data_IF_945357491003
#
_entry.id   IF_945357491003
#
_cell.length_a   1.000
_cell.length_b   1.000
_cell.length_c   1.000
_cell.angle_alpha   90.00
_cell.angle_beta   90.00
_cell.angle_gamma   90.00
#
_symmetry.space_group_name_H-M   'P 1'
#
loop_
_entity.id
_entity.type
_entity.pdbx_description
1 polymer ?
#
# COMPACT_ATOMS: atom_id res chain seq x y z
N UNK A 1 9.19 -28.26 6.91
CA UNK A 1 8.35 -29.28 5.89
C UNK A 1 7.35 -29.27 5.09
N UNK A 2 7.47 -28.30 3.80
CA UNK A 2 6.11 -28.34 2.77
C UNK A 2 5.60 -28.95 2.45
N UNK A 3 4.15 -29.50 2.45
CA UNK A 3 3.51 -30.53 2.69
C UNK A 3 2.37 -30.55 1.29
N UNK A 4 2.95 -29.62 0.38
CA UNK A 4 1.80 -28.94 -0.75
C UNK A 4 2.78 -29.71 -2.04
N UNK A 5 2.13 -30.03 -2.64
CA UNK A 5 2.75 -30.95 -4.16
C UNK A 5 2.93 -29.38 -4.80
N UNK A 6 3.57 -29.68 -6.19
CA UNK A 6 3.86 -28.43 -7.04
C UNK A 6 2.43 -28.10 -7.93
N UNK A 7 1.98 -28.58 -7.73
CA UNK A 7 0.40 -28.83 -8.53
C UNK A 7 -0.67 -27.84 -7.75
N UNK A 8 -0.43 -28.41 -6.65
CA UNK A 8 -1.31 -27.90 -5.23
C UNK A 8 -0.82 -26.18 -5.10
N UNK A 9 0.50 -26.19 -5.17
CA UNK A 9 1.49 -24.53 -5.04
C UNK A 9 1.13 -23.99 -6.39
N UNK A 10 0.82 -24.33 -7.32
CA UNK A 10 0.67 -23.72 -8.78
C UNK A 10 -1.11 -23.57 -8.63
N UNK A 11 -1.92 -24.22 -8.34
CA UNK A 11 -3.60 -23.76 -8.08
C UNK A 11 -3.61 -22.71 -6.94
N UNK A 12 -2.78 -22.89 -5.50
CA UNK A 12 -2.98 -21.81 -4.98
C UNK A 12 -2.59 -20.50 -5.26
N UNK A 13 -1.52 -20.45 -6.10
CA UNK A 13 -0.91 -19.13 -6.62
C UNK A 13 -1.80 -18.53 -7.58
N UNK A 14 -2.57 -19.05 -8.79
CA UNK A 14 -3.59 -19.11 -9.24
C UNK A 14 -4.62 -18.23 -8.84
N UNK A 15 -5.09 -19.01 -7.65
CA UNK A 15 -5.96 -18.40 -6.76
C UNK A 15 -5.94 -17.25 -6.09
N UNK A 16 -4.88 -16.61 -5.85
CA UNK A 16 -4.52 -15.55 -5.37
C UNK A 16 -4.52 -14.31 -6.35
N UNK A 17 -5.21 -13.95 -6.09
CA UNK A 17 -6.92 -13.01 -6.55
C UNK A 17 -5.61 -11.08 -6.58
N UNK A 18 -5.21 -10.38 -7.60
CA UNK A 18 -4.69 -9.09 -8.06
C UNK A 18 -5.70 -8.07 -7.58
N UNK A 19 -7.05 -8.35 -7.50
CA UNK A 19 -7.92 -6.96 -7.14
C UNK A 19 -9.40 -7.55 -6.57
N UNK A 20 -9.50 -6.32 -5.88
CA UNK A 20 -10.69 -6.84 -5.05
C UNK A 20 -10.41 -7.61 -4.11
N UNK A 21 -9.32 -7.73 -3.46
CA UNK A 21 -9.16 -8.80 -2.20
C UNK A 21 -9.66 -8.49 -1.00
N UNK A 22 -9.85 -8.77 -0.26
CA UNK A 22 -10.60 -9.43 1.44
C UNK A 22 -10.36 -7.92 1.64
N UNK A 23 -9.35 -7.13 1.72
CA UNK A 23 -8.74 -6.05 2.43
C UNK A 23 -9.20 -5.00 1.71
N UNK A 24 -9.43 -4.86 0.74
CA UNK A 24 -9.50 -3.51 -0.45
C UNK A 24 -10.95 -3.90 0.22
N UNK A 25 -12.11 -4.82 -0.25
CA UNK A 25 -13.25 -4.93 0.30
C UNK A 25 -13.66 -4.09 1.63
N UNK A 26 -12.87 -4.56 2.39
CA UNK A 26 -13.15 -4.19 4.05
C UNK A 26 -13.16 -2.64 4.11
N UNK A 27 -11.94 -1.95 3.38
CA UNK A 27 -11.60 -0.77 3.79
C UNK A 27 -12.35 0.10 3.04
N UNK A 28 -12.88 -0.39 1.36
CA UNK A 28 -13.77 0.28 0.65
C UNK A 28 -15.13 0.51 1.03
N UNK A 29 -15.72 -0.64 1.91
CA UNK A 29 -16.97 -0.46 2.63
C UNK A 29 -17.19 0.57 3.91
N UNK A 30 -15.97 0.57 4.78
CA UNK A 30 -15.83 1.15 5.70
C UNK A 30 -15.51 2.46 5.15
N UNK A 31 -14.89 3.14 4.27
CA UNK A 31 -15.22 4.28 3.57
C UNK A 31 -16.23 4.58 3.14
N UNK A 32 -16.85 4.40 2.52
CA UNK A 32 -18.28 4.42 1.88
C UNK A 32 -19.20 4.51 3.02
N UNK A 33 -19.34 3.92 3.90
CA UNK A 33 -20.38 4.10 5.46
C UNK A 33 -19.95 5.52 5.94
N UNK A 34 -18.84 5.65 5.88
CA UNK A 34 -18.73 6.68 6.25
C UNK A 34 -18.48 8.58 5.21
N UNK A 35 -19.26 7.95 4.06
CA UNK A 35 -19.96 8.92 3.16
C UNK A 35 -18.96 8.97 2.07
N UNK A 36 -17.33 8.80 2.42
CA UNK A 36 -16.18 8.65 1.73
C UNK A 36 -16.88 7.98 0.11
N UNK A 37 -16.26 8.77 -0.95
CA UNK A 37 -16.81 8.75 -2.43
C UNK A 37 -15.75 8.45 -3.00
N UNK A 38 -15.14 7.35 -3.44
CA UNK A 38 -13.91 6.78 -4.66
C UNK A 38 -14.04 6.18 -5.69
N UNK A 39 -13.02 5.87 -6.69
CA UNK A 39 -12.99 5.08 -7.59
C UNK A 39 -11.86 3.62 -7.23
N UNK A 40 -12.54 2.81 -7.55
CA UNK A 40 -11.39 1.61 -7.23
C UNK A 40 -10.47 1.00 -8.68
N UNK A 41 -9.39 0.69 -8.27
CA UNK A 41 -8.36 0.36 -8.96
C UNK A 41 -8.55 1.82 -10.20
N UNK A 42 -8.63 2.66 -10.26
CA UNK A 42 -8.35 4.16 -11.04
C UNK A 42 -7.41 4.43 -11.36
N UNK A 43 -7.09 4.15 -12.38
CA UNK A 43 -5.70 4.86 -13.34
C UNK A 43 -4.69 6.25 -12.89
N UNK A 44 -3.81 5.98 -11.81
CA UNK A 44 -3.24 7.80 -12.08
C UNK A 44 -1.72 7.55 -12.01
N UNK A 45 -1.15 8.79 -12.45
CA UNK A 45 0.04 8.39 -13.52
C UNK A 45 0.31 7.29 -14.06
N UNK A 46 1.65 6.55 -13.57
CA UNK A 46 1.46 5.04 -14.20
C UNK A 46 1.18 3.65 -13.33
N UNK A 47 0.15 3.95 -12.28
CA UNK A 47 0.06 3.27 -11.48
C UNK A 47 -1.97 2.95 -11.12
N UNK A 48 -1.93 2.36 -10.37
CA UNK A 48 -3.47 1.93 -10.19
C UNK A 48 -3.23 1.99 -8.34
N UNK A 49 -3.67 2.51 -8.07
CA UNK A 49 -4.26 2.56 -6.54
C UNK A 49 -5.31 1.63 -6.34
N UNK A 50 -5.57 1.21 -5.14
CA UNK A 50 -6.89 0.22 -4.93
C UNK A 50 -7.89 1.30 -5.00
N UNK A 51 -7.79 2.63 -4.35
CA UNK A 51 -9.00 3.48 -3.61
C UNK A 51 -8.10 4.91 -4.12
N UNK A 52 -9.20 5.54 -5.34
CA UNK A 52 -8.60 6.56 -5.41
C UNK A 52 -9.97 7.68 -5.35
N UNK A 53 -9.20 8.96 -4.44
CA UNK A 53 -10.26 10.05 -4.25
C UNK A 53 -9.96 10.80 -4.68
N UNK A 54 -10.26 10.79 -6.31
CA UNK A 54 -10.21 12.20 -7.61
C UNK A 54 -10.12 13.62 -6.50
N UNK A 55 -11.08 13.68 -6.15
CA UNK A 55 -11.71 15.19 -5.75
C UNK A 55 -10.49 15.98 -4.31
N UNK A 56 -10.04 15.44 -3.89
CA UNK A 56 -8.91 15.64 -2.88
C UNK A 56 -7.34 14.89 -3.48
N UNK A 57 -7.45 14.37 -4.45
CA UNK A 57 -5.80 13.88 -5.24
C UNK A 57 -5.62 12.79 -3.87
N UNK A 58 -6.11 12.14 -3.45
CA UNK A 58 -5.48 11.22 -2.63
C UNK A 58 -5.77 9.41 -2.79
N UNK A 59 -4.41 8.94 -2.82
CA UNK A 59 -4.08 7.88 -3.74
C UNK A 59 -4.18 6.77 -2.10
N UNK A 60 -4.89 5.22 -2.45
CA UNK A 60 -4.55 4.44 -1.48
C UNK A 60 -4.59 3.29 -1.86
N UNK A 61 -3.36 2.29 -1.12
CA UNK A 61 -2.85 1.27 -1.09
C UNK A 61 -2.97 0.25 -0.19
N UNK A 62 -3.87 -0.80 -0.38
CA UNK A 62 -3.95 -2.20 0.34
C UNK A 62 -2.98 -3.19 0.47
N UNK A 63 -1.60 -3.04 1.28
CA UNK A 63 -0.08 -3.70 1.04
C UNK A 63 -0.52 -4.97 1.18
N UNK A 64 -0.38 -6.16 1.11
CA UNK A 64 -0.10 -7.46 1.85
C UNK A 64 0.89 -7.96 2.24
N UNK A 65 1.03 -8.16 3.60
CA UNK A 65 2.23 -8.20 3.91
C UNK A 65 3.35 -8.81 3.36
N UNK A 66 3.37 -10.10 2.55
CA UNK A 66 4.03 -10.95 2.00
C UNK A 66 5.15 -10.47 0.63
N UNK A 67 3.92 -9.53 0.07
CA UNK A 67 4.35 -9.63 -1.44
C UNK A 67 4.84 -8.05 -0.89
N UNK A 68 4.77 -7.16 0.06
CA UNK A 68 5.42 -5.99 0.06
C UNK A 68 6.35 -5.56 1.24
N UNK A 69 7.04 -6.71 1.54
CA UNK A 69 8.19 -7.24 1.95
C UNK A 69 8.29 -6.79 3.61
N UNK A 70 6.98 -6.81 4.51
CA UNK A 70 6.95 -5.90 5.77
C UNK A 70 7.66 -7.21 6.69
N UNK A 71 7.41 -8.62 6.28
CA UNK A 71 8.33 -9.68 6.93
C UNK A 71 8.81 -10.28 6.22
N UNK A 72 9.76 -10.40 5.48
CA UNK A 72 10.93 -11.56 4.65
C UNK A 72 11.32 -12.37 6.10
N UNK A 73 11.64 -12.52 6.47
CA UNK A 73 12.06 -13.15 7.85
C UNK A 73 11.04 -14.04 8.43
N UNK A 74 9.74 -13.53 8.50
CA UNK A 74 9.15 -14.78 8.71
C UNK A 74 8.26 -15.20 7.96
N UNK A 75 8.38 -15.61 6.24
CA UNK A 75 8.28 -16.23 6.16
C UNK A 75 9.34 -17.37 5.30
N UNK A 76 9.11 -18.31 6.47
CA UNK A 76 9.96 -19.38 5.91
C UNK A 76 9.55 -20.13 4.56
N UNK A 77 10.43 -19.34 3.46
CA UNK A 77 9.86 -19.53 1.91
C UNK A 77 11.34 -21.09 1.65
N UNK A 78 10.81 -22.07 2.50
CA UNK A 78 11.37 -23.18 2.55
C UNK A 78 11.91 -23.46 0.82
N UNK A 79 11.56 -22.82 -0.13
CA UNK A 79 11.55 -23.42 -1.71
C UNK A 79 12.11 -22.26 -2.47
N UNK A 80 13.14 -22.15 -3.62
CA UNK A 80 13.43 -20.70 -4.13
C UNK A 80 13.51 -19.45 -3.30
N UNK A 81 14.03 -19.41 -2.72
CA UNK A 81 14.60 -18.42 -1.69
C UNK A 81 15.15 -17.07 -2.71
N UNK A 82 16.14 -17.44 -3.35
CA UNK A 82 16.54 -16.14 -4.00
C UNK A 82 15.61 -15.57 -5.19
N UNK A 83 14.64 -16.71 -5.78
CA UNK A 83 13.43 -16.12 -6.94
C UNK A 83 12.63 -15.11 -5.89
N UNK A 84 11.92 -16.08 -4.45
CA UNK A 84 11.38 -14.25 -3.65
C UNK A 84 11.69 -13.18 -3.60
N UNK A 85 13.25 -13.48 -2.94
CA UNK A 85 13.82 -12.22 -2.60
C UNK A 85 13.84 -11.03 -3.78
N UNK A 86 14.31 -11.45 -5.05
CA UNK A 86 14.27 -10.37 -5.99
C UNK A 86 12.89 -10.35 -6.31
N UNK A 87 11.94 -11.29 -6.39
CA UNK A 87 10.58 -10.80 -7.26
C UNK A 87 9.80 -9.53 -5.84
N UNK A 88 10.12 -9.47 -4.45
CA UNK A 88 9.95 -9.06 -3.57
C UNK A 88 10.69 -7.82 -3.35
N UNK A 89 11.97 -7.61 -3.84
CA UNK A 89 13.11 -6.49 -4.12
C UNK A 89 12.19 -5.40 -5.07
N UNK A 90 12.18 -6.42 -6.23
CA UNK A 90 11.48 -5.45 -7.47
C UNK A 90 9.68 -4.81 -7.32
N UNK A 91 9.02 -5.73 -6.16
CA UNK A 91 7.89 -4.86 -6.01
C UNK A 91 8.13 -3.67 -4.69
N UNK A 92 8.76 -4.30 -4.18
CA UNK A 92 9.26 -2.77 -3.15
C UNK A 92 9.90 -1.52 -3.43
N UNK A 93 10.60 -1.74 -4.61
CA UNK A 93 11.57 -1.04 -5.37
C UNK A 93 10.26 -0.19 -6.44
N UNK A 94 9.39 -0.73 -7.29
CA UNK A 94 8.17 -0.14 -8.09
C UNK A 94 7.50 0.33 -7.21
N UNK A 95 7.05 0.22 -6.09
CA UNK A 95 6.06 0.80 -4.72
C UNK A 95 6.19 2.06 -4.64
N UNK A 96 8.16 1.90 -4.37
CA UNK A 96 8.87 3.39 -4.22
C UNK A 96 8.64 4.33 -4.95
N UNK A 97 8.98 4.35 -6.38
CA UNK A 97 8.62 4.66 -7.36
C UNK A 97 7.25 5.38 -7.60
N UNK A 98 6.22 4.38 -7.65
CA UNK A 98 5.16 5.12 -7.79
C UNK A 98 4.70 5.64 -6.64
N UNK A 99 5.02 5.43 -5.97
CA UNK A 99 4.72 6.80 -4.43
C UNK A 99 5.49 8.08 -4.83
N UNK A 100 6.74 7.91 -4.89
CA UNK A 100 7.31 9.32 -5.77
C UNK A 100 6.90 10.26 -6.83
N UNK A 101 6.22 9.09 -7.65
CA UNK A 101 5.63 9.75 -8.87
C UNK A 101 4.04 10.23 -8.72
N UNK A 102 3.64 9.73 -8.11
CA UNK A 102 2.30 9.99 -7.44
C UNK A 102 2.14 11.42 -6.96
N UNK A 103 3.46 11.79 -5.50
CA UNK A 103 3.57 12.78 -4.74
C UNK A 103 3.93 13.97 -5.83
N UNK A 104 4.86 13.76 -6.46
CA UNK A 104 5.58 14.36 -7.45
C UNK A 104 4.39 15.56 -8.51
N UNK A 105 3.09 14.55 -8.74
CA UNK A 105 2.15 14.71 -9.34
C UNK A 105 0.98 15.54 -8.45
N UNK A 106 1.29 16.00 -7.30
CA UNK A 106 0.54 16.62 -6.03
C UNK A 106 -0.29 15.65 -5.38
N UNK A 107 -0.52 13.78 -5.56
CA UNK A 107 -1.04 13.18 -4.52
C UNK A 107 -0.60 12.96 -3.16
N UNK A 108 -1.97 13.34 -2.66
CA UNK A 108 -1.44 12.36 -0.93
C UNK A 108 -1.39 11.00 -1.23
N UNK A 109 -0.51 10.19 -0.63
CA UNK A 109 -0.52 8.79 -1.07
C UNK A 109 -0.54 7.83 0.20
N UNK A 110 -1.35 7.19 1.16
CA UNK A 110 -1.74 6.35 2.08
C UNK A 110 -1.48 4.44 1.45
N UNK A 111 -0.87 4.23 2.45
CA UNK A 111 -0.28 2.63 2.35
C UNK A 111 -0.73 1.85 3.71
N UNK A 112 -1.73 1.09 3.53
CA UNK A 112 -2.39 0.35 4.61
C UNK A 112 -1.91 -1.12 5.02
N UNK A 113 -0.74 -1.50 6.08
CA UNK A 113 -0.59 -3.09 5.85
C UNK A 113 -2.11 -3.64 5.78
N UNK A 114 -2.04 -5.28 5.64
CA UNK A 114 -3.23 -6.14 5.63
C UNK A 114 -3.69 -6.32 7.10
N UNK A 115 -2.52 -6.35 8.24
CA UNK A 115 -2.52 -6.19 9.42
C UNK A 115 -3.05 -4.83 10.19
N UNK A 116 -2.98 -4.24 9.59
CA UNK A 116 -3.73 -2.64 10.19
C UNK A 116 -5.22 -2.36 9.93
N UNK A 117 -5.49 -2.80 8.41
CA UNK A 117 -6.78 -2.64 7.89
C UNK A 117 -7.74 -4.06 8.98
N UNK A 118 -7.16 -5.34 8.95
CA UNK A 118 -8.08 -6.58 9.78
C UNK A 118 -8.05 -5.96 11.25
N UNK A 119 -6.95 -4.91 12.21
CA UNK A 119 -6.87 -4.99 13.51
C UNK A 119 -7.37 -3.56 14.13
N UNK A 120 -7.58 -2.55 13.08
CA UNK A 120 -7.43 -0.96 13.57
C UNK A 120 -8.16 -0.20 12.09
N UNK A 121 -9.09 -0.72 11.57
CA UNK A 121 -9.70 -0.76 10.58
C UNK A 121 -10.41 0.87 10.75
N UNK A 122 -11.28 1.49 11.86
CA UNK A 122 -11.60 2.75 11.88
C UNK A 122 -10.17 3.40 12.25
N UNK A 123 -9.00 3.14 12.27
CA UNK A 123 -7.81 4.41 12.55
C UNK A 123 -7.53 4.07 11.05
N UNK A 124 -7.04 3.18 10.12
CA UNK A 124 -6.75 3.52 8.51
C UNK A 124 -8.41 4.58 7.90
N UNK A 125 -9.69 4.10 8.30
CA UNK A 125 -10.54 5.21 7.76
C UNK A 125 -10.35 7.14 8.50
N UNK A 126 -9.84 7.11 9.78
CA UNK A 126 -10.07 7.83 10.38
C UNK A 126 -8.76 9.59 9.64
N UNK A 127 -7.96 8.20 9.30
CA UNK A 127 -6.98 8.33 8.65
C UNK A 127 -6.53 9.22 7.10
N UNK A 128 -7.77 8.36 6.32
CA UNK A 128 -7.96 9.02 4.85
C UNK A 128 -8.65 10.02 5.26
N UNK A 129 -9.55 10.34 6.44
CA UNK A 129 -10.65 11.71 6.70
C UNK A 129 -9.72 12.68 7.14
N UNK A 130 -8.43 12.65 7.70
CA UNK A 130 -7.65 13.58 8.10
C UNK A 130 -7.43 14.05 6.64
N UNK A 131 -6.71 13.01 5.83
CA UNK A 131 -6.21 13.50 4.82
C UNK A 131 -7.43 14.47 3.87
N UNK A 132 -8.66 14.17 3.85
CA UNK A 132 -9.56 14.65 3.51
C UNK A 132 -9.71 16.57 4.09
N UNK A 133 -9.80 16.03 5.31
CA UNK A 133 -9.92 17.82 5.82
C UNK A 133 -8.73 18.19 5.81
N UNK A 134 -7.14 17.91 5.55
CA UNK A 134 -6.27 18.53 5.19
C UNK A 134 -6.61 19.38 4.17
N UNK A 135 -6.76 18.47 2.65
CA UNK A 135 -6.80 18.82 1.10
C UNK A 135 -8.00 20.02 1.23
N UNK A 136 -9.22 19.65 2.21
CA UNK A 136 -10.21 20.77 2.22
C UNK A 136 -9.90 22.42 2.96
N UNK A 137 -8.96 22.04 4.10
CA UNK A 137 -8.37 23.52 4.45
C UNK A 137 -7.30 23.96 3.11
N UNK A 138 -6.58 23.26 2.35
CA UNK A 138 -5.63 23.94 1.91
C UNK A 138 -6.09 24.34 0.86
N UNK A 139 -7.56 24.00 0.39
CA UNK A 139 -8.27 24.19 -0.96
C UNK A 139 -8.83 25.61 -0.90
N UNK A 140 -9.29 25.99 0.54
CA UNK A 140 -9.90 27.02 1.04
C UNK A 140 -9.04 28.06 0.89
N UNK A 141 -7.84 28.13 0.86
CA UNK A 141 -6.44 28.88 1.31
C UNK A 141 -5.53 29.48 -0.11
N UNK A 142 -6.16 28.79 -1.53
CA UNK A 142 -5.32 29.39 -2.41
C UNK A 142 -3.80 29.15 -2.48
N UNK A 143 -3.44 28.35 -1.42
CA UNK A 143 -1.66 28.16 -1.80
C UNK A 143 -1.42 27.12 -1.80
N UNK A 144 -0.68 26.81 -3.24
CA UNK A 144 0.24 25.51 -3.71
C UNK A 144 1.52 25.61 -3.16
N UNK A 145 1.44 26.40 -1.62
CA UNK A 145 2.96 25.56 -0.79
C UNK A 145 2.65 24.38 -0.34
N UNK A 146 3.35 23.73 -1.01
CA UNK A 146 4.29 22.40 -0.97
C UNK A 146 4.11 21.95 0.26
N UNK A 147 3.01 21.02 0.52
CA UNK A 147 2.40 19.83 1.48
C UNK A 147 3.65 18.87 1.56
N UNK A 148 5.15 19.53 1.69
CA UNK A 148 6.13 18.55 2.06
C UNK A 148 5.92 18.03 3.14
N UNK A 149 5.49 18.11 4.31
CA UNK A 149 5.28 17.86 5.32
C UNK A 149 3.86 17.60 6.14
N UNK A 150 3.99 16.16 5.21
CA UNK A 150 3.03 15.50 5.60
C UNK A 150 3.32 14.25 6.49
N UNK A 151 3.11 14.23 7.40
CA UNK A 151 3.51 13.13 8.00
C UNK A 151 3.83 11.70 7.51
N UNK A 152 5.35 11.58 7.33
CA UNK A 152 5.54 9.68 7.03
C UNK A 152 4.05 8.96 7.93
N UNK A 153 3.10 8.31 6.81
CA UNK A 153 2.36 7.18 7.77
C UNK A 153 3.38 6.06 8.52
N UNK A 154 3.25 5.52 9.70
CA UNK A 154 3.78 4.82 10.28
C UNK A 154 4.37 3.54 9.54
N UNK A 155 4.01 3.47 7.99
CA UNK A 155 4.58 2.41 6.79
C UNK A 155 5.64 3.00 6.21
N UNK A 156 5.67 4.46 6.12
CA UNK A 156 6.74 5.22 5.58
C UNK A 156 8.51 5.01 6.48
N UNK A 157 8.01 5.16 7.78
CA UNK A 157 9.08 4.96 8.45
C UNK A 157 9.71 3.36 8.78
N UNK A 158 8.50 2.49 8.22
CA UNK A 158 9.00 1.19 8.46
C UNK A 158 9.93 0.68 7.20
N UNK A 159 9.19 0.96 5.93
CA UNK A 159 9.98 1.01 4.28
C UNK A 159 10.93 2.05 4.62
N UNK A 160 11.30 2.89 5.21
CA UNK A 160 12.20 3.37 4.57
C UNK A 160 13.66 3.25 5.66
N UNK A 161 13.35 2.70 7.48
CA UNK A 161 14.20 2.37 7.96
C UNK A 161 14.57 0.97 8.03
N UNK A 162 13.82 -0.04 7.67
CA UNK A 162 14.08 -1.46 8.11
C UNK A 162 14.25 -2.27 5.75
N UNK A 163 14.04 -1.64 5.75
CA UNK A 163 14.17 -2.15 4.06
C UNK A 163 15.63 -1.87 3.27
N UNK A 164 16.17 -0.33 3.75
CA UNK A 164 17.36 0.02 3.20
C UNK A 164 18.29 -0.53 4.00
N UNK A 165 18.46 -1.32 5.25
CA UNK A 165 19.08 -1.96 6.25
C UNK A 165 19.47 -3.50 5.65
N UNK A 166 18.38 -3.83 5.33
CA UNK A 166 18.36 -4.99 5.32
C UNK A 166 19.19 -5.86 4.10
N UNK A 167 18.60 -4.73 3.16
CA UNK A 167 19.48 -5.17 1.90
C UNK A 167 20.66 -4.55 1.59
N UNK A 168 21.45 -4.17 3.01
CA UNK A 168 23.01 -3.80 2.84
C UNK A 168 23.84 -4.90 3.31
N UNK A 169 23.26 -5.73 4.09
CA UNK A 169 23.65 -6.81 4.40
C UNK A 169 23.91 -8.26 3.76
N UNK A 170 23.50 -8.11 1.98
CA UNK A 170 23.55 -9.16 0.90
C UNK A 170 24.33 -8.91 -0.20
N UNK A 171 25.19 -7.63 -0.09
CA UNK A 171 25.80 -7.55 -1.31
C UNK A 171 27.11 -8.15 -0.98
#
# INVERSE_FOLDING_TARGET
MDKLTKEQRHKNMQAIRSKDTKIEILLRKALWHEGIRYRKNYKVCSCHPDIVITKYKIAVFCDGEFWHGKSLERYDVATNVKYWHEKIKRNVERDLENTIELRDNGWMVLRFWETEIKKHLAGCVAEVQRCIDARRRSGAHGEHKTLKAFCPTAVERLYFSNTIKEFSHYS
#
